data_IF_557478463257
#
_entry.id   IF_557478463257
#
_cell.length_a   1.000
_cell.length_b   1.000
_cell.length_c   1.000
_cell.angle_alpha   90.00
_cell.angle_beta   90.00
_cell.angle_gamma   90.00
#
_symmetry.space_group_name_H-M   'P 1'
#
loop_
_entity.id
_entity.type
_entity.pdbx_description
1 polymer ?
#
# COMPACT_ATOMS: atom_id res chain seq x y z
N UNK A 1 -33.26 34.50 2.44
CA UNK A 1 -32.85 34.08 1.42
C UNK A 1 -30.98 33.37 1.59
N UNK A 2 -30.16 34.54 2.37
CA UNK A 2 -28.63 34.17 2.30
C UNK A 2 -28.24 32.98 3.39
N UNK A 3 -29.31 33.14 4.25
CA UNK A 3 -28.92 31.98 5.34
C UNK A 3 -29.27 30.35 5.03
N UNK A 4 -30.00 30.38 3.86
CA UNK A 4 -30.54 29.19 3.25
C UNK A 4 -29.37 28.37 2.42
N UNK A 5 -28.76 29.53 1.58
CA UNK A 5 -27.41 29.41 0.58
C UNK A 5 -26.40 28.75 1.65
N UNK A 6 -26.33 29.28 2.68
CA UNK A 6 -24.92 29.02 3.16
C UNK A 6 -25.34 27.53 4.22
N UNK A 7 -26.69 27.14 4.03
CA UNK A 7 -26.82 26.08 4.71
C UNK A 7 -26.68 24.71 3.50
N UNK A 8 -27.46 25.12 2.15
CA UNK A 8 -27.12 24.27 1.55
C UNK A 8 -25.88 23.85 1.12
N UNK A 9 -25.07 25.13 0.95
CA UNK A 9 -23.27 24.81 0.73
C UNK A 9 -22.62 24.53 1.96
N UNK A 10 -22.85 24.37 3.34
CA UNK A 10 -22.15 23.42 4.10
C UNK A 10 -22.61 21.34 4.30
N UNK A 11 -23.87 21.50 3.61
CA UNK A 11 -24.34 20.28 3.25
C UNK A 11 -23.99 19.87 2.29
N UNK A 12 -23.56 20.54 1.21
CA UNK A 12 -22.83 19.81 -0.14
C UNK A 12 -21.44 19.53 0.38
N UNK A 13 -20.54 20.63 0.95
CA UNK A 13 -19.15 20.31 1.30
C UNK A 13 -19.41 18.81 2.83
N UNK A 14 -20.36 18.79 3.29
CA UNK A 14 -20.69 17.59 4.21
C UNK A 14 -20.46 16.42 3.34
N UNK A 15 -21.28 16.34 2.07
CA UNK A 15 -21.60 15.45 0.90
C UNK A 15 -20.59 14.82 0.59
N UNK A 16 -19.89 15.86 0.19
CA UNK A 16 -18.32 15.71 -1.08
C UNK A 16 -17.42 15.22 -0.27
N UNK A 17 -17.45 15.33 1.17
CA UNK A 17 -16.19 14.68 1.71
C UNK A 17 -16.45 13.02 2.17
N UNK A 18 -18.03 12.69 2.55
CA UNK A 18 -18.70 11.37 2.43
C UNK A 18 -17.87 10.81 1.40
N UNK A 19 -18.20 11.18 -0.01
CA UNK A 19 -18.45 9.76 -1.54
C UNK A 19 -16.10 10.37 -1.68
N UNK A 20 -15.70 11.21 -1.06
CA UNK A 20 -14.49 10.93 -1.59
C UNK A 20 -14.08 9.66 -0.42
N UNK A 21 -14.23 9.34 1.02
CA UNK A 21 -13.85 8.08 1.61
C UNK A 21 -14.47 6.96 1.21
N UNK A 22 -15.80 6.90 0.77
CA UNK A 22 -16.47 5.97 -0.01
C UNK A 22 -15.81 5.06 -1.37
N UNK A 23 -15.04 5.93 -2.03
CA UNK A 23 -14.06 6.07 -3.12
C UNK A 23 -12.99 5.15 -2.63
N UNK A 24 -12.23 5.48 -1.62
CA UNK A 24 -11.03 4.83 -0.90
C UNK A 24 -11.42 3.43 -0.46
N UNK A 25 -12.42 2.79 0.42
CA UNK A 25 -12.16 2.09 0.97
C UNK A 25 -12.74 0.93 -0.14
N UNK A 26 -14.15 1.25 -1.08
CA UNK A 26 -14.03 0.10 -2.42
C UNK A 26 -12.79 0.14 -3.42
N UNK A 27 -12.11 1.03 -3.23
CA UNK A 27 -10.84 0.49 -4.43
C UNK A 27 -10.45 -0.53 -4.64
N UNK A 28 -10.39 -1.01 -5.58
CA UNK A 28 -9.62 -2.41 -5.59
C UNK A 28 -7.62 -2.81 -5.75
N UNK A 29 -7.31 -1.29 -4.63
CA UNK A 29 -6.35 -1.60 -4.17
C UNK A 29 -6.31 -1.58 -2.59
N UNK A 30 -7.56 -0.94 -1.85
CA UNK A 30 -7.84 -0.90 -0.48
C UNK A 30 -7.99 -2.96 -0.34
N UNK A 31 -9.45 -3.58 -1.45
CA UNK A 31 -9.86 -5.05 -0.95
C UNK A 31 -8.65 -5.75 -0.84
N UNK A 32 -7.36 -5.13 -1.17
CA UNK A 32 -6.23 -6.08 -1.39
C UNK A 32 -5.46 -6.16 0.96
N UNK A 33 -5.67 -4.76 0.54
CA UNK A 33 -5.18 -4.87 2.64
C UNK A 33 -6.02 -5.98 3.00
N UNK A 34 -4.95 -6.58 4.20
CA UNK A 34 -5.64 -7.79 5.03
C UNK A 34 -6.83 -6.95 6.10
N UNK A 35 -7.71 -7.91 6.71
CA UNK A 35 -8.88 -7.28 7.15
C UNK A 35 -8.59 -8.51 8.58
N UNK A 36 -9.38 -9.51 8.85
CA UNK A 36 -9.42 -10.75 9.87
C UNK A 36 -8.38 -11.52 9.26
N UNK A 37 -8.33 -12.01 8.15
CA UNK A 37 -7.05 -12.94 7.56
C UNK A 37 -5.54 -13.18 8.32
N UNK A 38 -5.20 -11.76 8.55
CA UNK A 38 -3.93 -12.04 9.46
C UNK A 38 -3.81 -12.30 10.65
N UNK A 39 -3.80 -13.60 11.11
CA UNK A 39 -4.36 -13.74 12.60
C UNK A 39 -2.74 -13.10 13.51
N UNK A 40 -3.69 -12.84 14.85
CA UNK A 40 -2.46 -12.29 15.61
C UNK A 40 -1.76 -10.39 15.16
N UNK A 41 -2.13 -9.95 14.23
CA UNK A 41 -1.89 -8.65 13.80
C UNK A 41 -3.26 -7.87 13.94
N UNK A 42 -2.83 -6.48 14.70
CA UNK A 42 -4.10 -5.73 14.78
C UNK A 42 -3.92 -4.54 14.00
N UNK A 43 -5.00 -4.11 13.23
CA UNK A 43 -4.96 -3.25 12.61
C UNK A 43 -4.81 -1.81 13.44
N UNK A 44 -3.69 -0.35 13.15
CA UNK A 44 -3.78 0.36 14.09
C UNK A 44 -4.72 1.25 13.47
N UNK A 45 -5.58 1.43 14.69
CA UNK A 45 -6.48 2.56 14.22
C UNK A 45 -6.20 3.91 13.55
N UNK A 46 -7.20 4.66 12.55
CA UNK A 46 -6.79 5.80 12.43
C UNK A 46 -5.57 5.57 10.88
N UNK A 47 -4.58 4.81 10.93
CA UNK A 47 -3.56 4.43 10.30
C UNK A 47 -3.98 4.04 8.70
N UNK A 48 -5.30 4.02 8.09
CA UNK A 48 -5.77 3.76 7.20
C UNK A 48 -5.61 5.21 6.19
N UNK A 49 -4.79 5.05 5.22
CA UNK A 49 -4.44 6.29 3.67
C UNK A 49 -4.95 5.47 2.54
N UNK A 50 -5.70 6.45 1.95
CA UNK A 50 -6.04 6.52 0.40
C UNK A 50 -5.29 7.78 -0.30
N UNK A 51 -5.09 7.49 -1.73
CA UNK A 51 -4.83 8.44 -2.69
C UNK A 51 -4.88 8.05 -4.23
N UNK A 52 -5.00 8.86 -4.95
CA UNK A 52 -5.57 8.43 -6.36
C UNK A 52 -4.94 9.77 -7.11
N UNK A 53 -4.23 9.43 -8.26
CA UNK A 53 -3.43 10.54 -8.82
C UNK A 53 -2.64 11.55 -8.16
N UNK A 54 -2.96 13.08 -8.32
CA UNK A 54 -2.30 13.40 -6.89
C UNK A 54 -2.33 13.39 -5.74
N UNK A 55 -3.49 12.69 -5.33
CA UNK A 55 -4.06 12.35 -3.89
C UNK A 55 -3.12 11.44 -3.19
N UNK A 56 -2.06 10.92 -4.01
CA UNK A 56 -1.44 10.13 -3.36
C UNK A 56 -0.09 10.64 -2.71
N UNK A 57 0.27 11.72 -2.65
CA UNK A 57 0.26 12.72 -2.01
C UNK A 57 0.31 12.06 -0.39
N UNK A 58 -0.99 11.78 -0.16
CA UNK A 58 -1.62 11.84 1.39
C UNK A 58 -0.06 10.78 2.02
N UNK A 59 0.07 9.73 0.98
CA UNK A 59 1.04 8.36 1.81
C UNK A 59 2.50 8.79 1.19
N UNK A 60 2.58 9.35 0.08
CA UNK A 60 4.78 9.69 -0.26
C UNK A 60 4.96 11.28 0.23
N UNK A 61 4.18 11.85 0.55
CA UNK A 61 4.49 13.36 0.79
C UNK A 61 6.24 14.09 0.17
N UNK A 62 5.86 14.15 -0.82
CA UNK A 62 7.22 14.51 -2.08
C UNK A 62 7.55 13.97 -2.52
N UNK A 63 7.33 12.23 -2.48
CA UNK A 63 7.57 11.64 -3.32
C UNK A 63 6.86 10.73 -4.81
N UNK A 64 5.67 11.37 -4.54
CA UNK A 64 4.43 10.63 -5.18
C UNK A 64 4.10 10.61 -6.86
N UNK A 65 5.26 11.07 -7.32
CA UNK A 65 5.55 11.45 -8.61
C UNK A 65 6.36 10.18 -9.20
N UNK A 66 7.42 9.99 -8.64
CA UNK A 66 7.82 8.61 -8.70
C UNK A 66 6.54 7.42 -9.01
N UNK A 67 6.10 7.24 -8.23
CA UNK A 67 4.80 6.25 -8.56
C UNK A 67 4.02 6.51 -9.44
N UNK A 68 3.44 7.76 -9.53
CA UNK A 68 3.06 8.09 -10.94
C UNK A 68 3.46 8.02 -11.99
N UNK A 69 4.72 8.38 -12.68
CA UNK A 69 5.60 8.23 -13.57
C UNK A 69 5.73 6.49 -13.42
N UNK A 70 5.62 5.77 -12.99
CA UNK A 70 5.97 4.19 -12.89
C UNK A 70 4.36 3.57 -13.29
N UNK A 71 3.47 4.52 -13.37
CA UNK A 71 1.92 4.11 -13.68
C UNK A 71 1.11 3.52 -12.68
N UNK A 72 1.45 4.03 -11.35
CA UNK A 72 0.55 4.20 -10.54
C UNK A 72 -0.64 4.57 -10.73
N UNK A 73 -1.91 4.18 -10.78
CA UNK A 73 -3.13 5.04 -10.55
C UNK A 73 -4.13 5.54 -9.48
N UNK A 74 -4.06 4.81 -8.02
CA UNK A 74 -4.42 4.52 -6.80
C UNK A 74 -3.27 3.70 -5.97
N UNK A 75 -3.92 4.11 -4.71
CA UNK A 75 -2.69 3.36 -3.43
C UNK A 75 -3.66 3.03 -2.49
N UNK A 76 -3.67 2.16 -1.37
CA UNK A 76 -4.54 2.28 -0.15
C UNK A 76 -3.10 1.45 0.31
N UNK A 77 -2.79 2.24 2.13
CA UNK A 77 -2.02 1.95 2.67
C UNK A 77 -2.42 1.87 4.62
N UNK A 78 -2.29 1.06 5.01
CA UNK A 78 -2.51 0.54 6.57
C UNK A 78 -1.65 0.05 7.61
N UNK A 79 -1.41 0.16 8.76
CA UNK A 79 -0.29 -0.38 9.58
C UNK A 79 -1.11 -1.22 10.80
N UNK A 80 -0.44 -2.32 10.80
CA UNK A 80 -0.51 -3.76 11.33
C UNK A 80 0.35 -3.49 13.09
N UNK A 81 0.00 -3.86 13.81
CA UNK A 81 0.68 -4.58 14.78
C UNK A 81 0.57 -5.96 15.23
N UNK A 82 1.90 -6.50 15.62
CA UNK A 82 1.64 -7.69 16.36
C UNK A 82 2.76 -7.79 17.21
N UNK A 83 2.54 -7.96 18.76
CA UNK A 83 3.38 -7.13 19.64
C UNK A 83 4.43 -5.81 19.42
N UNK A 84 5.97 -6.33 19.08
CA UNK A 84 6.82 -5.27 19.27
C UNK A 84 6.78 -5.25 17.61
N UNK A 85 6.41 -5.42 16.77
CA UNK A 85 6.20 -5.67 15.66
C UNK A 85 4.99 -4.74 14.75
N UNK A 86 5.62 -3.89 13.89
CA UNK A 86 4.67 -2.97 12.87
C UNK A 86 5.17 -3.71 11.35
N UNK A 87 3.98 -3.55 10.89
CA UNK A 87 3.62 -3.73 8.88
C UNK A 87 2.95 -2.47 8.62
N UNK A 88 3.89 -1.62 8.11
CA UNK A 88 2.75 -0.66 6.86
C UNK A 88 2.98 -1.79 5.49
N UNK A 89 1.44 -1.91 5.17
CA UNK A 89 1.11 -2.51 3.95
C UNK A 89 0.95 -1.45 3.25
N UNK A 90 1.15 -1.37 2.04
CA UNK A 90 0.76 -0.40 0.59
C UNK A 90 0.60 -1.07 -0.45
N UNK A 91 -0.21 -1.21 -0.89
CA UNK A 91 -1.62 -1.83 -2.25
C UNK A 91 -1.60 -0.58 -3.41
N UNK A 92 -1.58 -1.26 -4.60
CA UNK A 92 -1.48 -0.27 -5.74
C UNK A 92 -2.06 -0.91 -6.76
N UNK A 93 -3.16 0.06 -6.92
CA UNK A 93 -3.40 -0.34 -8.54
C UNK A 93 -2.47 0.30 -9.85
N UNK A 94 -2.08 -0.54 -10.69
CA UNK A 94 -1.49 0.08 -11.68
C UNK A 94 -1.74 0.27 -13.14
N UNK A 95 -1.35 1.04 -14.26
CA UNK A 95 -2.21 1.20 -15.01
C UNK A 95 -2.37 0.09 -15.84
N UNK A 96 -1.19 -0.84 -15.92
CA UNK A 96 -1.31 -2.72 -16.45
C UNK A 96 -0.29 -3.45 -15.67
N UNK A 97 -0.31 -4.53 -15.97
CA UNK A 97 0.20 -5.81 -15.60
C UNK A 97 1.91 -5.58 -15.84
N UNK A 98 2.38 -5.06 -16.93
CA UNK A 98 3.76 -4.28 -17.20
C UNK A 98 4.19 -3.61 -17.01
N UNK A 99 3.28 -2.37 -16.00
CA UNK A 99 3.68 -2.04 -15.37
C UNK A 99 4.20 -1.68 -13.94
N UNK A 100 3.20 -2.40 -13.07
CA UNK A 100 3.24 -3.44 -11.90
C UNK A 100 4.89 -4.39 -12.11
N UNK A 101 4.66 -5.28 -12.82
CA UNK A 101 6.21 -5.99 -12.84
C UNK A 101 7.57 -5.18 -13.25
N UNK A 102 7.75 -4.03 -13.97
CA UNK A 102 8.81 -3.07 -14.47
C UNK A 102 8.75 -2.46 -12.83
N UNK A 103 7.88 -2.06 -12.07
CA UNK A 103 8.22 -1.01 -11.21
C UNK A 103 8.45 -1.88 -9.77
N UNK A 104 8.28 -3.17 -9.64
CA UNK A 104 9.42 -4.03 -8.65
C UNK A 104 10.90 -3.89 -9.40
N UNK A 105 11.01 -4.16 -10.81
CA UNK A 105 12.55 -4.09 -11.16
C UNK A 105 12.81 -2.44 -10.66
N UNK A 106 11.90 -1.60 -10.82
CA UNK A 106 12.93 -0.14 -10.63
C UNK A 106 13.31 -0.22 -9.30
N UNK A 107 12.22 -0.43 -8.32
CA UNK A 107 12.71 -0.47 -6.92
C UNK A 107 14.15 -1.92 -6.53
N UNK A 108 13.94 -2.93 -7.27
CA UNK A 108 14.91 -3.85 -7.33
C UNK A 108 16.52 -3.23 -7.70
N UNK A 109 16.87 -2.38 -8.93
CA UNK A 109 17.77 -1.43 -9.32
C UNK A 109 17.88 -0.52 -8.60
N UNK A 110 17.25 0.23 -8.11
CA UNK A 110 17.08 1.12 -6.92
C UNK A 110 17.77 0.59 -5.54
N UNK A 111 17.92 -0.84 -5.20
CA UNK A 111 18.02 -1.74 -3.81
C UNK A 111 19.42 -2.39 -4.28
N UNK A 112 20.03 -2.20 -5.28
CA UNK A 112 21.36 -3.29 -5.75
C UNK A 112 21.99 -3.16 -4.64
N UNK A 113 22.79 -2.50 -4.27
CA UNK A 113 23.33 -2.44 -3.40
C UNK A 113 23.16 -3.10 -1.78
N UNK A 114 21.84 -3.41 -1.84
CA UNK A 114 21.34 -4.26 -0.71
C UNK A 114 21.07 -5.39 -0.50
N UNK A 115 21.50 -5.86 -2.13
CA UNK A 115 21.51 -7.88 -2.31
C UNK A 115 19.93 -7.75 -1.87
N UNK A 116 18.99 -7.71 -3.34
CA UNK A 116 17.90 -8.11 -3.01
C UNK A 116 17.69 -9.45 -3.29
N UNK A 117 17.13 -10.32 -2.37
CA UNK A 117 16.55 -11.57 -2.59
C UNK A 117 15.10 -11.65 -2.87
N UNK A 118 15.23 -12.64 -4.11
CA UNK A 118 13.77 -12.92 -4.82
C UNK A 118 13.24 -13.47 -3.78
N UNK A 119 11.45 -13.37 -3.57
CA UNK A 119 10.80 -13.92 -3.55
C UNK A 119 10.31 -15.46 -4.20
N UNK A 120 9.86 -16.09 -3.56
CA UNK A 120 9.85 -17.95 -3.73
C UNK A 120 7.70 -17.63 -3.68
N UNK A 121 7.48 -16.71 -4.19
CA UNK A 121 5.56 -16.64 -4.20
C UNK A 121 4.70 -16.60 -5.55
N UNK A 122 4.00 -17.03 -6.66
CA UNK A 122 3.72 -16.14 -7.52
C UNK A 122 3.23 -14.76 -7.90
N UNK A 123 3.85 -14.51 -8.83
CA UNK A 123 4.20 -12.88 -9.25
C UNK A 123 5.77 -12.71 -9.05
N UNK A 124 6.02 -11.55 -9.31
CA UNK A 124 7.75 -11.00 -9.47
C UNK A 124 7.48 -10.26 -8.31
N UNK A 125 8.79 -10.33 -7.24
CA UNK A 125 8.93 -9.66 -5.88
C UNK A 125 10.23 -9.79 -5.91
N UNK A 126 10.69 -9.10 -4.84
CA UNK A 126 11.73 -9.12 -3.95
C UNK A 126 12.17 -8.67 -2.39
N UNK A 127 12.86 -9.09 -2.00
CA UNK A 127 12.98 -8.42 -0.30
C UNK A 127 13.78 -7.87 0.30
N UNK A 128 14.02 -6.65 0.95
CA UNK A 128 15.98 -6.31 1.53
C UNK A 128 15.70 -5.75 2.79
N UNK A 129 16.72 -6.01 3.45
CA UNK A 129 16.58 -5.37 4.65
C UNK A 129 18.05 -4.37 4.70
N UNK A 130 17.27 -3.27 5.13
CA UNK A 130 18.25 -1.98 5.16
C UNK A 130 17.51 -0.98 5.87
N UNK A 131 18.41 -0.36 6.85
CA UNK A 131 17.98 1.24 7.71
C UNK A 131 16.83 0.60 8.79
N UNK A 132 17.24 -0.96 9.59
CA UNK A 132 16.26 -1.09 10.44
C UNK A 132 14.65 -1.80 9.99
N UNK A 133 14.73 -2.09 8.52
CA UNK A 133 13.55 -2.41 8.27
C UNK A 133 13.70 -3.37 7.17
N UNK A 134 12.62 -4.40 7.04
CA UNK A 134 12.98 -5.50 6.41
C UNK A 134 11.71 -4.91 4.96
N UNK A 135 12.13 -4.86 4.36
CA UNK A 135 10.95 -4.15 2.97
C UNK A 135 10.86 -5.16 1.54
N UNK A 136 9.07 -5.53 1.75
CA UNK A 136 8.98 -6.16 0.57
C UNK A 136 8.65 -5.64 -0.91
N UNK A 137 8.44 -5.91 -2.00
CA UNK A 137 7.89 -5.33 -3.37
C UNK A 137 7.53 -6.79 -4.04
N UNK A 138 6.08 -6.77 -4.31
CA UNK A 138 5.58 -7.23 -5.16
C UNK A 138 4.79 -7.41 -6.07
N UNK A 139 4.33 -7.76 -6.80
CA UNK A 139 3.87 -7.86 -8.27
C UNK A 139 2.96 -8.85 -8.72
N UNK A 140 1.74 -8.66 -8.78
CA UNK A 140 0.72 -10.38 -9.67
C UNK A 140 -0.29 -9.00 -10.58
N UNK A 141 -0.29 -9.09 -11.92
CA UNK A 141 -1.22 -8.80 -12.74
C UNK A 141 -1.16 -7.18 -12.57
N UNK A 142 -2.33 -6.31 -12.26
CA UNK A 142 -2.15 -4.99 -12.52
C UNK A 142 -1.65 -4.27 -10.85
N UNK A 143 -1.48 -5.13 -9.75
CA UNK A 143 -1.48 -4.75 -8.53
C UNK A 143 0.46 -5.11 -7.91
N UNK A 144 0.61 -3.58 -7.65
CA UNK A 144 2.05 -3.78 -7.02
C UNK A 144 1.38 -3.45 -5.27
N UNK A 145 2.78 -4.39 -4.04
CA UNK A 145 2.33 -4.48 -2.80
C UNK A 145 3.93 -4.12 -2.83
N UNK A 146 3.74 -2.87 -1.21
CA UNK A 146 4.85 -3.28 -0.23
C UNK A 146 5.10 -3.45 0.97
N UNK A 147 5.07 -4.14 1.29
CA UNK A 147 5.26 -4.64 3.07
C UNK A 147 6.67 -4.10 3.76
N UNK A 148 6.73 -3.65 4.35
CA UNK A 148 7.27 -2.40 5.35
C UNK A 148 7.59 -3.14 6.86
N UNK A 149 8.58 -3.78 7.11
CA UNK A 149 8.62 -4.65 8.78
C UNK A 149 9.53 -3.83 9.57
N UNK A 150 9.26 -3.11 10.98
CA UNK A 150 10.23 -1.99 11.12
C UNK A 150 10.94 -2.88 12.22
N UNK A 151 11.84 -3.66 11.21
CA UNK A 151 12.85 -4.86 12.00
C UNK A 151 13.61 -4.94 10.96
N UNK A 152 15.06 -5.23 10.79
CA UNK A 152 15.79 -5.91 10.00
C UNK A 152 16.82 -7.57 10.35
N UNK A 153 15.58 -8.21 11.06
CA UNK A 153 16.13 -9.54 11.45
C UNK A 153 15.54 -10.50 11.18
N UNK A 154 15.51 -11.62 11.01
CA UNK A 154 14.89 -13.18 10.71
C UNK A 154 12.98 -12.91 10.82
N UNK A 155 13.04 -12.37 12.14
CA UNK A 155 11.41 -12.90 12.58
C UNK A 155 10.81 -11.48 11.74
N UNK A 156 11.36 -9.99 11.31
CA UNK A 156 10.82 -9.63 10.85
C UNK A 156 10.91 -9.95 9.21
N UNK A 157 11.78 -10.82 8.42
CA UNK A 157 11.24 -11.43 7.21
C UNK A 157 10.27 -12.49 7.40
N UNK A 158 10.12 -13.73 8.54
CA UNK A 158 9.44 -14.31 8.39
C UNK A 158 8.03 -13.47 8.34
N UNK A 159 7.58 -12.64 9.32
CA UNK A 159 6.12 -11.67 9.49
C UNK A 159 6.17 -11.13 8.34
N UNK A 160 7.03 -10.38 7.50
CA UNK A 160 6.36 -9.75 6.27
C UNK A 160 6.05 -11.01 5.11
N UNK A 161 6.67 -11.91 4.98
CA UNK A 161 6.45 -13.25 4.02
C UNK A 161 4.78 -13.23 4.38
N UNK A 162 4.70 -13.27 5.81
CA UNK A 162 3.03 -13.83 6.08
C UNK A 162 1.74 -13.06 6.12
N UNK A 163 2.57 -11.93 6.09
CA UNK A 163 1.58 -10.48 5.77
C UNK A 163 1.56 -10.52 3.99
N UNK A 164 2.86 -10.72 3.55
CA UNK A 164 2.74 -10.76 1.86
C UNK A 164 1.97 -11.89 1.70
N UNK A 165 1.97 -13.47 1.97
CA UNK A 165 1.56 -14.15 1.41
C UNK A 165 -0.42 -14.22 1.28
N UNK A 166 -1.08 -13.60 2.73
CA UNK A 166 -1.87 -13.23 2.79
C UNK A 166 -2.46 -12.37 1.74
N UNK A 167 -1.80 -11.22 1.45
CA UNK A 167 -1.98 -10.58 0.34
C UNK A 167 -2.29 -10.82 -0.60
N UNK A 168 -1.46 -11.74 -0.84
CA UNK A 168 -0.98 -12.29 -2.61
C UNK A 168 -2.26 -13.41 -3.09
N UNK A 169 -2.80 -14.38 -1.95
CA UNK A 169 -3.74 -14.80 -2.19
C UNK A 169 -5.28 -14.43 -2.17
N UNK A 170 -5.27 -12.49 -2.48
CA UNK A 170 -6.14 -12.02 -2.71
C UNK A 170 -6.46 -12.19 -4.47
N UNK A 171 -5.18 -12.19 -4.90
CA UNK A 171 -5.16 -11.75 -6.60
C UNK A 171 -5.26 -12.92 -7.08
N UNK A 172 -6.13 -12.87 -7.71
CA UNK A 172 -6.22 -13.49 -8.61
C UNK A 172 -5.37 -14.05 -10.23
#
# INVERSE_FOLDING_TARGET
MRNLLRQIALLLMLFGALLAWAEGENSPCAKLLPTTELKGWKEVNGSYLYGKGEGLTSIYNGGYQIYLKNGVQEAAQKLYQRGNLYATVTTHTMKDDSAASKFVQYWRNTHRKQKPQSLKITGTGFWIQADGATTFYWAKGRFFVTVMVTRDDRQAVDAGLEVLRTIAGKVK
#
